data_IF_011935696536
#
_entry.id   IF_011935696536
#
_cell.length_a   1.000
_cell.length_b   1.000
_cell.length_c   1.000
_cell.angle_alpha   90.00
_cell.angle_beta   90.00
_cell.angle_gamma   90.00
#
_symmetry.space_group_name_H-M   'P 1'
#
loop_
_entity.id
_entity.type
_entity.pdbx_description
1 polymer ?
#
# COMPACT_ATOMS: atom_id res chain seq x y z
N UNK A 1 30.68 17.16 33.25
CA UNK A 1 30.76 16.05 31.80
C UNK A 1 29.67 15.05 32.20
N UNK A 2 29.61 14.34 33.00
CA UNK A 2 29.08 12.96 32.79
C UNK A 2 26.86 13.46 33.07
N UNK A 3 26.71 14.29 33.55
CA UNK A 3 25.46 14.95 33.53
C UNK A 3 24.88 15.62 31.91
N UNK A 4 25.76 15.70 31.35
CA UNK A 4 25.69 16.21 29.99
C UNK A 4 25.53 14.71 29.09
N UNK A 5 26.15 13.97 28.96
CA UNK A 5 25.69 12.81 28.20
C UNK A 5 25.11 12.02 29.06
N UNK A 6 24.57 12.01 29.91
CA UNK A 6 23.31 11.54 30.70
C UNK A 6 21.82 11.82 30.13
N UNK A 7 21.99 13.05 29.86
CA UNK A 7 21.16 13.85 29.56
C UNK A 7 20.88 13.66 27.92
N UNK A 8 22.12 13.66 26.92
CA UNK A 8 21.62 13.58 25.88
C UNK A 8 21.51 11.81 25.28
N UNK A 9 21.71 10.99 26.22
CA UNK A 9 21.09 9.91 26.16
C UNK A 9 19.72 9.24 26.32
N UNK A 10 19.20 10.03 27.47
CA UNK A 10 17.97 10.16 27.51
C UNK A 10 17.45 10.28 26.69
N UNK A 11 17.43 12.44 26.23
CA UNK A 11 17.33 12.91 24.90
C UNK A 11 16.90 11.64 23.70
N UNK A 12 18.40 10.99 23.13
CA UNK A 12 18.01 10.19 22.33
C UNK A 12 17.02 9.33 22.34
N UNK A 13 17.21 8.27 23.44
CA UNK A 13 16.46 7.47 23.44
C UNK A 13 14.73 7.86 23.86
N UNK A 14 14.39 8.85 24.09
CA UNK A 14 13.21 9.38 23.71
C UNK A 14 12.72 9.74 22.74
N UNK A 15 13.61 10.52 21.61
CA UNK A 15 13.65 10.59 20.20
C UNK A 15 13.48 9.64 19.27
N UNK A 16 14.40 8.20 19.60
CA UNK A 16 14.19 6.83 19.12
C UNK A 16 12.91 6.54 19.28
N UNK A 17 12.29 6.57 20.36
CA UNK A 17 11.08 5.74 20.87
C UNK A 17 9.92 6.10 20.08
N UNK A 18 9.72 7.59 19.54
CA UNK A 18 9.05 8.57 19.09
C UNK A 18 9.20 8.24 17.55
N UNK A 19 10.20 8.78 16.94
CA UNK A 19 11.00 8.47 15.72
C UNK A 19 10.44 7.18 15.06
N UNK A 20 11.20 5.97 15.70
CA UNK A 20 11.02 4.82 14.80
C UNK A 20 9.63 4.33 14.51
N UNK A 21 8.32 4.75 14.94
CA UNK A 21 7.15 3.88 14.59
C UNK A 21 6.27 5.00 13.33
N UNK A 22 6.86 6.22 13.66
CA UNK A 22 6.45 7.12 12.48
C UNK A 22 7.49 7.16 11.07
N UNK A 23 8.72 6.35 11.36
CA UNK A 23 9.80 5.66 10.11
C UNK A 23 8.88 4.60 9.70
N UNK A 24 8.89 3.67 10.65
CA UNK A 24 7.99 2.04 10.28
C UNK A 24 6.99 2.40 9.54
N UNK A 25 5.94 3.67 9.50
CA UNK A 25 4.66 3.30 8.88
C UNK A 25 5.10 4.32 7.68
N UNK A 26 6.43 5.02 7.64
CA UNK A 26 6.60 5.99 6.13
C UNK A 26 6.66 4.22 5.42
N UNK A 27 7.67 3.65 5.86
CA UNK A 27 8.29 2.20 4.74
C UNK A 27 7.38 1.33 4.77
N UNK A 28 6.27 1.17 5.86
CA UNK A 28 5.09 0.07 4.99
C UNK A 28 4.54 0.95 4.37
N UNK A 29 4.21 2.51 3.77
CA UNK A 29 3.64 3.15 2.55
C UNK A 29 4.73 2.34 1.35
N UNK A 30 5.56 2.41 1.58
CA UNK A 30 6.81 2.48 0.41
C UNK A 30 7.08 1.09 0.32
N UNK A 31 6.83 0.22 1.07
CA UNK A 31 6.81 -1.65 0.93
C UNK A 31 5.58 -1.88 0.06
N UNK A 32 4.92 -1.03 0.27
CA UNK A 32 3.43 -1.22 -0.76
C UNK A 32 3.71 -1.61 -2.37
N UNK A 33 4.80 -1.17 -2.45
CA UNK A 33 6.00 -0.85 -3.57
C UNK A 33 7.71 -1.22 -3.73
N UNK A 34 7.43 -2.63 -2.79
CA UNK A 34 8.18 -3.10 -2.39
C UNK A 34 9.70 -2.37 -2.74
N UNK A 35 9.63 -1.71 -1.89
CA UNK A 35 10.52 -0.40 -1.58
C UNK A 35 11.10 -0.28 0.38
N UNK A 36 12.09 -0.83 0.57
CA UNK A 36 12.12 0.03 2.40
C UNK A 36 12.17 1.53 2.78
N UNK A 37 12.18 2.24 1.65
CA UNK A 37 12.94 3.71 1.65
C UNK A 37 11.52 4.57 2.47
N UNK A 38 12.02 5.12 3.16
CA UNK A 38 11.15 5.80 4.34
C UNK A 38 10.93 7.27 3.55
N UNK A 39 11.73 7.70 2.54
CA UNK A 39 11.74 8.87 1.99
C UNK A 39 10.42 8.60 1.13
N UNK A 40 10.59 7.93 0.45
CA UNK A 40 9.71 7.03 -0.95
C UNK A 40 7.94 6.85 0.05
N UNK A 41 8.54 6.64 1.16
CA UNK A 41 7.36 6.50 1.97
C UNK A 41 6.06 7.48 2.53
N UNK A 42 7.04 8.61 3.07
CA UNK A 42 6.46 9.98 3.45
C UNK A 42 5.92 10.02 2.22
N UNK A 43 6.35 10.43 0.94
CA UNK A 43 6.07 11.20 -0.56
C UNK A 43 4.46 10.44 -0.45
N UNK A 44 4.55 8.71 -0.30
CA UNK A 44 3.70 8.44 -0.48
C UNK A 44 1.97 8.24 0.50
N UNK A 45 2.63 8.49 1.89
CA UNK A 45 1.89 8.94 2.87
C UNK A 45 1.37 11.03 2.99
N UNK A 46 2.28 11.81 2.04
CA UNK A 46 1.52 12.90 1.96
C UNK A 46 0.72 12.98 0.48
N UNK A 47 0.86 11.44 -0.61
CA UNK A 47 -0.27 11.47 -1.40
C UNK A 47 -1.59 11.42 -0.98
N UNK A 48 -1.87 10.37 0.07
CA UNK A 48 -2.98 10.62 0.92
C UNK A 48 -3.74 11.37 1.07
N UNK A 49 -2.91 12.61 1.66
CA UNK A 49 -3.67 13.91 2.09
C UNK A 49 -4.42 14.43 1.02
N UNK A 50 -4.57 13.96 -0.45
CA UNK A 50 -5.74 14.17 -0.97
C UNK A 50 -7.22 14.20 -0.61
N UNK A 51 -6.90 12.78 0.79
CA UNK A 51 -7.76 12.41 1.34
C UNK A 51 -7.82 12.14 3.09
N UNK A 52 -7.44 13.01 3.41
CA UNK A 52 -7.36 13.03 4.94
C UNK A 52 -8.18 11.98 5.67
N UNK A 53 -8.54 11.30 5.51
CA UNK A 53 -8.91 10.29 5.98
C UNK A 53 -8.77 9.05 5.44
N UNK A 54 -8.11 8.60 4.34
CA UNK A 54 -6.90 8.05 3.98
C UNK A 54 -5.43 7.60 4.82
N UNK A 55 -5.16 8.78 4.94
CA UNK A 55 -4.22 9.24 5.70
C UNK A 55 -4.18 8.77 7.10
N UNK A 56 -5.04 9.13 7.85
CA UNK A 56 -5.20 9.10 9.48
C UNK A 56 -6.12 7.84 9.28
N UNK A 57 -6.47 6.74 8.96
CA UNK A 57 -6.41 5.28 8.77
C UNK A 57 -5.28 4.55 8.71
N UNK A 58 -4.63 5.23 7.73
CA UNK A 58 -3.40 4.25 7.28
C UNK A 58 -2.29 4.55 8.41
N UNK A 59 -1.95 5.55 8.76
CA UNK A 59 -0.87 6.13 9.59
C UNK A 59 -1.54 5.58 11.30
N UNK A 60 -2.88 5.72 11.37
CA UNK A 60 -3.05 5.02 13.20
C UNK A 60 -3.18 3.55 12.75
N UNK A 61 -3.34 2.98 11.75
CA UNK A 61 -3.82 1.55 12.20
C UNK A 61 -2.02 0.90 11.51
N UNK A 62 -1.09 1.52 11.13
CA UNK A 62 0.08 0.97 10.95
C UNK A 62 0.71 1.44 12.36
N UNK A 63 0.73 2.66 13.17
CA UNK A 63 1.25 2.92 14.56
C UNK A 63 1.24 1.60 15.37
N UNK A 64 -0.51 1.39 15.60
CA UNK A 64 -1.04 0.44 16.53
C UNK A 64 -0.51 -0.79 15.90
N UNK A 65 -0.51 -0.99 14.62
CA UNK A 65 0.54 -2.19 14.47
C UNK A 65 1.82 -2.47 14.60
N UNK A 66 2.58 -1.51 14.59
CA UNK A 66 3.97 -0.96 15.27
C UNK A 66 3.90 -1.38 16.63
N UNK A 67 2.71 -1.06 17.47
CA UNK A 67 3.00 -0.80 18.44
C UNK A 67 2.68 -2.73 19.25
N UNK A 68 1.33 -3.42 18.76
CA UNK A 68 1.60 -4.76 18.72
C UNK A 68 2.60 -5.31 18.57
N UNK A 69 3.11 -5.15 17.63
CA UNK A 69 4.10 -6.38 17.36
C UNK A 69 5.36 -5.87 17.72
N UNK A 70 5.75 -5.15 18.37
CA UNK A 70 6.49 -4.72 19.64
C UNK A 70 6.01 -5.55 20.98
N UNK A 71 5.01 -5.16 21.45
CA UNK A 71 4.67 -5.90 22.55
C UNK A 71 4.38 -7.46 22.13
N UNK A 72 4.43 -7.83 20.92
CA UNK A 72 4.41 -9.47 20.64
C UNK A 72 6.09 -9.83 20.50
N UNK A 73 6.95 -8.90 20.34
CA UNK A 73 8.53 -9.42 20.16
C UNK A 73 9.01 -9.75 19.07
N UNK A 74 8.15 -8.91 17.82
CA UNK A 74 8.29 -9.56 16.71
C UNK A 74 9.72 -9.44 15.99
N UNK A 75 10.37 -9.81 15.11
CA UNK A 75 11.66 -9.61 14.60
C UNK A 75 11.88 -8.11 14.37
N UNK A 76 12.70 -7.42 14.91
CA UNK A 76 13.05 -5.85 14.48
C UNK A 76 13.15 -5.63 13.23
N UNK A 77 14.03 -6.86 12.36
CA UNK A 77 14.51 -6.52 10.69
C UNK A 77 12.91 -6.44 10.03
N UNK A 78 11.98 -7.34 10.30
CA UNK A 78 11.01 -6.86 9.67
C UNK A 78 9.64 -5.74 9.92
N UNK A 79 10.78 -5.18 10.99
CA UNK A 79 9.52 -4.39 11.64
C UNK A 79 10.19 -2.74 11.05
N UNK A 80 11.66 -2.96 10.72
CA UNK A 80 12.39 -1.84 10.19
C UNK A 80 12.74 -1.53 8.31
N UNK A 81 11.86 -3.04 8.00
CA UNK A 81 11.91 -2.48 6.28
C UNK A 81 10.85 -2.36 6.11
N UNK A 82 9.67 -2.55 7.11
CA UNK A 82 8.15 -2.02 6.60
C UNK A 82 7.19 -3.45 6.33
N UNK A 83 7.90 -4.17 6.23
CA UNK A 83 7.74 -5.80 5.53
C UNK A 83 6.17 -6.31 6.24
N UNK A 84 6.39 -6.13 8.15
CA UNK A 84 5.31 -6.63 8.41
C UNK A 84 4.26 -5.47 8.82
N UNK A 85 4.29 -4.33 8.31
CA UNK A 85 3.02 -3.09 8.45
C UNK A 85 2.12 -2.85 6.71
N UNK A 86 2.73 -3.32 5.77
CA UNK A 86 2.80 -2.57 4.64
C UNK A 86 1.27 -3.33 4.28
N UNK A 87 0.94 -4.62 4.58
CA UNK A 87 -0.48 -5.06 4.39
C UNK A 87 -1.78 -4.52 5.90
N UNK A 88 -1.20 -4.44 6.74
CA UNK A 88 -1.65 -3.26 7.84
C UNK A 88 -2.39 -1.96 6.96
N UNK A 89 -1.83 -1.12 6.62
CA UNK A 89 -1.35 -0.35 5.76
C UNK A 89 -2.14 -0.40 4.61
N UNK A 90 -1.79 -1.29 3.98
CA UNK A 90 -3.11 -1.21 2.61
C UNK A 90 -4.79 -1.89 3.40
N UNK A 91 -4.73 -2.55 4.35
CA UNK A 91 -6.06 -3.11 4.87
C UNK A 91 -7.06 -1.97 5.72
N UNK A 92 -6.09 -0.98 6.08
CA UNK A 92 -6.42 0.37 6.83
C UNK A 92 -7.35 1.24 5.35
N UNK A 93 -6.26 1.44 4.49
CA UNK A 93 -6.84 2.23 3.32
C UNK A 93 -8.14 1.34 2.51
N UNK A 94 -8.80 0.04 2.87
CA UNK A 94 -9.74 -0.36 2.31
C UNK A 94 -11.03 -0.47 3.44
N UNK A 95 -10.41 -0.44 4.60
CA UNK A 95 -11.46 0.24 5.91
C UNK A 95 -11.69 1.37 5.37
N UNK A 96 -10.46 2.36 5.02
CA UNK A 96 -10.84 3.67 5.05
C UNK A 96 -12.16 3.90 3.61
N UNK A 97 -11.87 3.02 2.82
CA UNK A 97 -12.71 3.43 1.57
C UNK A 97 -14.11 2.82 1.75
N UNK A 98 -14.07 1.53 2.19
CA UNK A 98 -15.39 0.65 2.82
C UNK A 98 -16.24 1.63 3.17
N UNK A 99 -15.80 1.86 4.32
CA UNK A 99 -16.83 2.25 5.29
C UNK A 99 -17.20 4.27 5.02
N UNK A 100 -16.96 4.95 3.70
CA UNK A 100 -17.09 6.03 3.56
C UNK A 100 -18.30 6.14 3.37
N UNK A 101 -19.76 5.51 2.83
CA UNK A 101 -20.38 4.93 2.37
C UNK A 101 -21.20 4.33 3.47
N UNK A 102 -20.68 3.80 4.63
CA UNK A 102 -21.32 3.10 5.69
C UNK A 102 -22.04 4.19 6.89
N UNK A 103 -23.30 3.52 7.52
CA UNK A 103 -24.09 4.00 8.34
C UNK A 103 -23.35 3.67 9.87
N UNK A 104 -22.13 3.41 9.59
CA UNK A 104 -21.47 3.36 10.98
C UNK A 104 -20.79 3.96 11.68
N UNK A 105 -21.44 4.66 13.48
CA UNK A 105 -20.58 5.58 14.17
C UNK A 105 -19.15 5.47 13.92
N UNK A 106 -18.64 7.16 14.34
CA UNK A 106 -17.40 7.05 14.01
C UNK A 106 -16.45 5.87 15.56
N UNK A 107 -16.82 5.48 16.26
CA UNK A 107 -16.33 5.03 17.13
C UNK A 107 -16.16 2.94 16.46
N UNK A 108 -17.68 3.01 16.18
CA UNK A 108 -17.80 1.64 14.98
C UNK A 108 -16.51 1.23 14.28
N UNK A 109 -16.47 2.45 13.27
CA UNK A 109 -15.22 2.26 12.55
C UNK A 109 -14.06 2.19 12.89
N UNK A 110 -13.75 3.00 13.82
CA UNK A 110 -12.65 2.69 14.54
C UNK A 110 -12.21 1.64 15.19
N UNK A 111 -13.40 0.79 15.65
CA UNK A 111 -13.01 -0.56 16.15
C UNK A 111 -12.61 -1.57 15.41
N UNK A 112 -13.72 -1.01 13.80
CA UNK A 112 -13.06 -1.74 13.09
C UNK A 112 -11.72 -2.02 12.43
N UNK A 113 -11.43 -0.61 12.19
CA UNK A 113 -9.65 -0.40 11.96
C UNK A 113 -8.93 -0.78 13.02
N UNK A 114 -8.73 -1.41 14.37
CA UNK A 114 -8.22 -2.03 15.28
C UNK A 114 -8.47 -3.48 15.22
N UNK A 115 -9.66 -4.13 14.80
CA UNK A 115 -9.51 -5.47 14.86
C UNK A 115 -8.71 -5.52 13.74
N UNK A 116 -9.46 -4.75 12.15
CA UNK A 116 -8.58 -5.49 10.97
C UNK A 116 -7.18 -4.93 11.42
N UNK A 117 -6.71 -4.13 11.63
CA UNK A 117 -5.22 -4.01 11.79
C UNK A 117 -4.59 -5.00 12.67
N UNK A 118 -4.63 -5.68 13.53
CA UNK A 118 -4.69 -6.91 14.36
C UNK A 118 -4.78 -8.19 13.82
N UNK A 119 -5.83 -8.25 13.00
CA UNK A 119 -6.02 -9.45 11.91
C UNK A 119 -4.89 -9.52 10.91
N UNK A 120 -4.78 -8.52 9.65
CA UNK A 120 -3.58 -8.44 9.17
C UNK A 120 -2.45 -8.46 9.61
N UNK A 121 -1.94 -7.98 10.91
CA UNK A 121 -1.02 -8.26 11.26
C UNK A 121 -0.39 -9.52 11.83
N UNK A 122 -1.24 -10.53 11.95
CA UNK A 122 -1.37 -11.60 12.43
C UNK A 122 -1.36 -12.59 11.50
N UNK A 123 -1.80 -12.44 10.60
CA UNK A 123 -1.45 -12.99 8.82
C UNK A 123 -0.22 -12.80 8.08
N UNK A 124 0.02 -11.66 8.00
CA UNK A 124 1.34 -10.90 7.26
C UNK A 124 2.56 -12.02 8.18
N UNK A 125 2.85 -11.70 9.51
CA UNK A 125 3.26 -12.69 10.66
C UNK A 125 3.59 -13.85 10.39
N UNK A 126 2.05 -14.69 10.16
CA UNK A 126 1.99 -16.09 10.00
C UNK A 126 2.67 -16.50 8.48
N UNK A 127 2.22 -15.40 7.41
CA UNK A 127 2.92 -15.37 6.14
C UNK A 127 4.11 -15.28 5.48
N UNK A 128 5.28 -14.20 6.65
CA UNK A 128 6.32 -14.30 6.08
C UNK A 128 7.05 -15.45 7.31
N UNK A 129 6.34 -16.16 8.33
CA UNK A 129 7.25 -17.25 8.66
C UNK A 129 6.81 -18.38 7.80
N UNK A 130 5.86 -18.38 7.19
CA UNK A 130 5.64 -20.10 6.26
C UNK A 130 6.51 -19.59 4.75
N UNK A 131 6.18 -18.50 3.92
CA UNK A 131 6.28 -18.59 2.22
C UNK A 131 7.75 -18.35 2.24
N UNK A 132 8.68 -17.55 3.18
CA UNK A 132 10.03 -18.14 2.89
C UNK A 132 10.48 -19.68 3.19
N UNK A 133 10.19 -20.04 4.26
CA UNK A 133 10.60 -21.11 4.60
C UNK A 133 9.73 -22.39 3.84
N UNK A 134 8.69 -22.57 3.59
CA UNK A 134 8.42 -23.72 2.39
C UNK A 134 8.28 -23.43 0.90
N UNK A 135 8.50 -22.20 -0.08
CA UNK A 135 8.14 -21.87 -1.21
C UNK A 135 9.33 -20.90 -1.48
N UNK A 136 10.43 -20.58 -0.81
CA UNK A 136 11.02 -19.68 -0.84
C UNK A 136 10.78 -18.47 -1.85
N UNK A 137 9.99 -17.63 -1.19
CA UNK A 137 8.91 -16.34 -2.11
C UNK A 137 8.65 -15.41 -1.01
N UNK A 138 8.37 -14.33 -1.44
CA UNK A 138 7.80 -13.45 0.00
C UNK A 138 6.41 -13.61 -0.51
N UNK A 139 5.60 -13.30 0.65
CA UNK A 139 3.71 -13.44 0.47
C UNK A 139 3.44 -11.99 -0.08
N UNK A 140 3.74 -10.64 -0.40
CA UNK A 140 3.26 -9.68 -1.10
C UNK A 140 2.28 -9.41 0.00
N UNK A 141 1.25 -8.98 -0.92
CA UNK A 141 -0.04 -8.61 -0.92
C UNK A 141 -1.08 -9.69 0.14
N UNK A 142 -0.32 -10.55 0.16
CA UNK A 142 -1.63 -11.95 0.64
C UNK A 142 -2.53 -11.43 1.50
N UNK A 143 -2.17 -10.71 2.48
CA UNK A 143 -2.91 -10.91 4.25
C UNK A 143 -3.63 -9.68 3.75
N UNK A 144 -3.07 -8.75 3.25
CA UNK A 144 -4.10 -7.77 2.91
C UNK A 144 -5.48 -8.14 1.71
N UNK A 145 -4.83 -8.54 0.82
CA UNK A 145 -5.73 -9.63 -0.36
C UNK A 145 -7.06 -10.29 0.50
N UNK A 146 -6.54 -11.34 1.58
CA UNK A 146 -7.52 -11.88 2.63
C UNK A 146 -8.12 -10.95 3.05
N UNK A 147 -7.61 -9.85 4.07
CA UNK A 147 -8.14 -8.76 4.89
C UNK A 147 -9.08 -7.91 3.98
N UNK A 148 -9.33 -7.86 2.89
CA UNK A 148 -9.72 -7.08 1.63
C UNK A 148 -10.85 -7.90 1.32
N UNK A 149 -10.88 -8.71 0.79
CA UNK A 149 -11.71 -10.26 0.75
C UNK A 149 -12.78 -10.31 1.57
N UNK A 150 -12.24 -10.49 3.01
CA UNK A 150 -13.35 -10.79 4.21
C UNK A 150 -13.96 -9.71 4.49
N UNK A 151 -13.71 -8.07 4.70
CA UNK A 151 -14.57 -7.11 4.15
C UNK A 151 -15.16 -6.93 3.09
N UNK A 152 -15.03 -7.56 2.44
CA UNK A 152 -15.97 -7.15 0.52
C UNK A 152 -16.75 -8.78 1.22
N UNK A 153 -16.87 -9.96 1.57
CA UNK A 153 -18.01 -10.65 2.17
C UNK A 153 -18.98 -10.41 3.12
N UNK A 154 -18.44 -9.46 3.74
CA UNK A 154 -19.61 -8.97 5.41
C UNK A 154 -19.93 -8.18 5.10
N UNK A 155 -18.89 -6.74 4.21
CA UNK A 155 -19.99 -5.32 3.66
C UNK A 155 -19.99 -5.24 2.41
N UNK A 156 -20.39 -5.71 1.66
CA UNK A 156 -20.37 -5.61 0.11
C UNK A 156 -21.31 -4.77 -0.15
N UNK A 157 -22.57 -4.53 0.82
CA UNK A 157 -23.42 -3.10 0.01
C UNK A 157 -22.72 -1.70 0.41
N UNK A 158 -21.81 -1.70 1.57
CA UNK A 158 -20.98 -0.74 2.07
C UNK A 158 -20.02 -0.32 1.26
N UNK A 159 -19.33 -1.49 0.57
CA UNK A 159 -18.33 -1.08 -0.79
C UNK A 159 -19.10 -0.54 -2.03
N UNK A 160 -19.96 -1.46 -2.20
CA UNK A 160 -21.13 -0.78 -3.71
C UNK A 160 -21.74 0.89 -2.76
N UNK A 161 -21.98 1.21 -1.87
CA UNK A 161 -22.48 2.67 -1.72
C UNK A 161 -20.96 3.41 -1.93
N UNK A 162 -19.95 3.38 -1.62
CA UNK A 162 -18.73 3.86 -1.22
C UNK A 162 -18.30 4.19 -3.10
N UNK A 163 -18.60 2.97 -3.27
CA UNK A 163 -17.92 3.61 -5.53
C UNK A 163 -18.83 4.82 -5.95
N UNK A 164 -20.21 5.11 -5.32
CA UNK A 164 -21.14 6.24 -5.80
C UNK A 164 -20.92 7.33 -5.63
N UNK A 165 -20.20 7.56 -4.23
CA UNK A 165 -19.93 8.79 -3.33
C UNK A 165 -18.78 9.49 -4.52
N UNK A 166 -19.09 10.95 -4.64
CA UNK A 166 -17.61 11.70 -5.14
C UNK A 166 -16.26 11.71 -4.30
N UNK A 167 -15.53 11.45 -4.60
CA UNK A 167 -13.86 12.02 -3.65
C UNK A 167 -13.88 13.33 -3.21
N UNK A 168 -14.41 14.16 -3.75
CA UNK A 168 -14.41 15.69 -3.39
C UNK A 168 -13.20 16.22 -3.69
N UNK A 169 -12.57 15.98 -5.04
CA UNK A 169 -11.20 16.18 -5.11
C UNK A 169 -11.50 16.90 -6.45
N UNK A 170 -10.29 17.88 -6.52
CA UNK A 170 -10.67 19.27 -8.04
C UNK A 170 -10.53 17.75 -8.84
N UNK A 171 -11.29 18.79 -10.01
CA UNK A 171 -11.92 18.03 -11.17
C UNK A 171 -10.26 17.78 -12.24
N UNK A 172 -10.37 16.75 -12.76
CA UNK A 172 -9.36 15.96 -13.68
C UNK A 172 -8.97 17.08 -14.68
N UNK A 173 -7.59 17.39 -14.73
CA UNK A 173 -6.85 17.74 -16.06
C UNK A 173 -7.27 17.18 -17.36
N UNK A 174 -7.83 17.46 -18.57
CA UNK A 174 -7.78 16.98 -19.71
C UNK A 174 -7.20 16.18 -20.57
N UNK A 175 -6.42 14.94 -20.14
CA UNK A 175 -5.31 14.23 -20.65
C UNK A 175 -5.77 13.19 -21.69
N UNK A 176 -4.92 12.77 -22.63
CA UNK A 176 -5.16 11.69 -22.95
C UNK A 176 -5.73 10.24 -22.65
N UNK A 177 -6.70 9.57 -22.84
CA UNK A 177 -7.11 8.65 -21.85
C UNK A 177 -6.40 7.63 -21.51
N UNK A 178 -5.24 7.24 -22.31
CA UNK A 178 -4.31 6.15 -21.75
C UNK A 178 -3.61 7.18 -20.40
N UNK A 179 -3.19 8.08 -20.57
CA UNK A 179 -2.43 8.46 -19.71
C UNK A 179 -3.18 8.84 -18.33
N UNK A 180 -4.76 9.33 -18.60
CA UNK A 180 -5.56 9.18 -17.28
C UNK A 180 -5.86 7.97 -17.03
N UNK A 181 -6.64 6.92 -18.07
CA UNK A 181 -5.89 5.21 -16.97
C UNK A 181 -4.81 5.04 -16.60
N UNK A 182 -3.33 5.00 -16.78
CA UNK A 182 -2.37 4.88 -16.62
C UNK A 182 -2.76 5.72 -14.93
N UNK A 183 -2.05 6.74 -14.87
CA UNK A 183 -2.11 7.63 -13.49
C UNK A 183 -3.46 7.05 -12.68
N UNK A 184 -4.66 6.99 -12.99
CA UNK A 184 -5.77 6.35 -12.41
C UNK A 184 -5.10 5.18 -11.71
N UNK A 185 -4.44 4.23 -12.21
CA UNK A 185 -4.46 3.13 -12.18
C UNK A 185 -2.94 3.25 -10.72
N UNK A 186 -2.47 3.86 -10.98
CA UNK A 186 -1.65 4.43 -9.93
C UNK A 186 -2.09 4.72 -8.94
N UNK A 187 -2.97 5.69 -8.89
CA UNK A 187 -3.23 6.21 -7.68
C UNK A 187 -4.69 4.79 -7.45
N UNK A 188 -4.75 4.07 -8.07
CA UNK A 188 -6.05 2.89 -7.50
C UNK A 188 -5.17 1.92 -6.72
N UNK A 189 -3.80 1.78 -6.42
CA UNK A 189 -2.47 1.14 -5.63
C UNK A 189 -3.47 2.07 -3.86
N UNK A 190 -3.29 3.50 -3.81
CA UNK A 190 -3.27 3.45 -2.50
C UNK A 190 -4.96 3.77 -2.48
N UNK A 191 -5.96 3.48 -3.13
CA UNK A 191 -7.37 3.19 -2.90
C UNK A 191 -8.09 4.60 -3.28
N UNK A 192 -7.16 5.83 -4.17
CA UNK A 192 -7.44 6.56 -4.76
C UNK A 192 -7.44 6.96 -6.56
N UNK A 193 -8.53 6.33 -6.73
CA UNK A 193 -8.38 5.97 -8.07
C UNK A 193 -8.60 7.30 -9.33
N UNK A 194 -7.93 8.37 -8.71
CA UNK A 194 -7.99 9.84 -9.87
C UNK A 194 -6.47 10.69 -9.91
N UNK A 195 -6.11 11.65 -10.71
CA UNK A 195 -5.11 11.93 -11.98
C UNK A 195 -4.15 12.42 -10.61
N UNK A 196 -4.66 13.46 -9.98
CA UNK A 196 -3.28 13.84 -9.22
C UNK A 196 -3.04 13.14 -7.98
N UNK A 197 -3.35 11.90 -7.17
CA UNK A 197 -2.84 10.98 -6.38
C UNK A 197 -1.82 10.08 -7.35
N UNK A 198 -2.42 9.70 -8.54
CA UNK A 198 -1.50 9.09 -9.88
C UNK A 198 -0.48 9.60 -9.83
N UNK A 199 -0.36 10.94 -10.18
CA UNK A 199 0.70 11.55 -10.59
C UNK A 199 1.94 11.71 -9.04
N UNK A 200 1.64 11.90 -8.15
CA UNK A 200 2.00 11.67 -6.39
C UNK A 200 2.68 10.16 -6.43
N UNK A 201 1.98 9.26 -6.73
CA UNK A 201 2.11 7.78 -6.66
C UNK A 201 3.54 7.83 -7.58
N UNK A 202 3.63 8.11 -9.11
CA UNK A 202 4.56 8.08 -9.87
C UNK A 202 5.73 8.76 -9.53
N UNK A 203 5.09 10.31 -9.18
CA UNK A 203 6.69 10.93 -8.60
C UNK A 203 7.50 10.07 -7.53
N UNK A 204 6.66 9.73 -7.66
CA UNK A 204 7.28 9.04 -6.09
C UNK A 204 8.50 7.86 -6.30
N UNK A 205 7.62 6.96 -6.98
CA UNK A 205 8.41 6.00 -7.74
C UNK A 205 9.10 6.27 -8.46
N UNK A 206 9.62 7.10 -9.23
CA UNK A 206 10.46 7.73 -10.24
C UNK A 206 11.86 8.48 -9.48
N UNK A 207 11.12 9.39 -8.08
CA UNK A 207 12.92 9.75 -7.34
C UNK A 207 12.88 8.33 -6.87
N UNK A 208 12.30 7.19 -6.59
CA UNK A 208 13.35 6.06 -6.11
C UNK A 208 13.82 5.25 -6.94
N UNK A 209 13.20 5.06 -8.01
CA UNK A 209 13.90 3.94 -9.12
C UNK A 209 13.04 4.46 -10.75
N UNK A 210 13.62 4.79 -11.26
CA UNK A 210 13.66 4.65 -12.63
C UNK A 210 13.33 3.28 -13.33
N UNK A 211 14.03 2.43 -13.20
CA UNK A 211 13.54 1.10 -13.48
C UNK A 211 12.63 0.37 -12.77
N UNK A 212 12.37 0.66 -11.72
CA UNK A 212 10.76 0.10 -11.38
C UNK A 212 9.68 0.72 -12.05
N UNK A 213 10.05 2.43 -12.00
CA UNK A 213 8.65 2.90 -13.11
C UNK A 213 8.90 2.28 -15.13
N UNK A 214 9.84 1.95 -15.47
CA UNK A 214 10.04 1.45 -16.81
C UNK A 214 9.21 0.25 -16.75
N UNK A 215 9.35 -0.64 -15.79
CA UNK A 215 8.76 -2.12 -15.53
C UNK A 215 7.75 -2.10 -15.08
N UNK A 216 7.06 -0.79 -14.23
CA UNK A 216 5.59 -0.64 -13.97
C UNK A 216 4.66 -0.12 -15.26
N UNK A 217 5.78 0.54 -16.57
CA UNK A 217 4.99 0.57 -17.57
C UNK A 217 4.45 -0.57 -18.42
N UNK A 218 5.97 -1.18 -18.57
CA UNK A 218 5.69 -2.56 -19.28
C UNK A 218 4.93 -3.48 -18.54
N UNK A 219 4.70 -3.56 -17.65
CA UNK A 219 3.38 -4.48 -16.89
C UNK A 219 2.57 -3.94 -16.95
N UNK A 220 2.54 -2.94 -17.02
CA UNK A 220 0.42 -2.31 -17.40
C UNK A 220 0.33 -2.28 -19.21
N UNK A 221 1.28 -1.65 -19.74
CA UNK A 221 1.42 -2.39 -21.21
C UNK A 221 0.55 -3.42 -21.72
N UNK A 222 1.45 -4.67 -21.29
CA UNK A 222 1.39 -5.88 -20.87
C UNK A 222 0.15 -6.38 -20.91
N UNK A 223 -0.27 -6.41 -19.50
CA UNK A 223 -1.85 -6.47 -18.67
C UNK A 223 -2.93 -5.74 -19.76
N UNK A 224 -2.97 -4.94 -20.17
CA UNK A 224 -3.60 -3.80 -21.17
C UNK A 224 -3.94 -5.13 -22.12
N UNK A 225 -2.82 -5.41 -22.76
CA UNK A 225 -2.92 -6.19 -24.44
C UNK A 225 -3.29 -7.28 -23.66
N UNK A 226 -3.33 -8.42 -22.82
CA UNK A 226 -4.12 -9.42 -22.36
C UNK A 226 -5.85 -9.05 -22.08
N UNK A 227 -6.04 -8.13 -21.61
CA UNK A 227 -7.17 -7.63 -21.40
C UNK A 227 -8.04 -7.62 -23.04
N UNK A 228 -7.16 -6.69 -23.71
CA UNK A 228 -7.94 -6.88 -24.84
C UNK A 228 -8.04 -7.55 -25.93
N UNK A 229 -6.62 -8.85 -25.75
CA UNK A 229 -7.33 -10.46 -26.40
C UNK A 229 -8.75 -10.70 -25.85
N UNK A 230 -8.65 -11.05 -24.25
CA UNK A 230 -9.78 -11.21 -23.71
C UNK A 230 -10.96 -10.87 -23.88
N UNK A 231 -11.20 -9.53 -24.36
CA UNK A 231 -12.04 -8.78 -24.69
C UNK A 231 -12.82 -9.22 -26.20
N UNK A 232 -11.65 -9.07 -26.81
CA UNK A 232 -11.75 -9.68 -28.30
C UNK A 232 -12.31 -11.00 -28.47
N UNK A 233 -12.03 -11.93 -27.13
CA UNK A 233 -12.57 -13.45 -27.59
C UNK A 233 -14.22 -13.39 -26.47
N UNK A 234 -15.03 -12.08 -26.20
CA UNK A 234 -16.10 -11.72 -25.68
C UNK A 234 -16.45 -11.81 -23.94
N UNK A 235 -14.66 -11.41 -23.70
CA UNK A 235 -14.99 -11.78 -22.11
C UNK A 235 -14.90 -9.77 -21.75
N UNK A 236 -16.41 -9.36 -21.06
CA UNK A 236 -16.15 -7.97 -20.41
C UNK A 236 -15.23 -7.95 -19.02
N UNK A 237 -14.25 -7.06 -19.59
CA UNK A 237 -13.48 -6.44 -18.17
C UNK A 237 -13.00 -5.33 -18.20
N UNK A 238 -13.36 -4.85 -16.73
CA UNK A 238 -12.72 -3.25 -16.46
C UNK A 238 -11.19 -3.08 -16.15
N UNK A 239 -10.81 -3.48 -17.23
CA UNK A 239 -9.17 -3.50 -17.12
C UNK A 239 -8.79 -2.07 -16.71
N UNK A 240 -8.80 -0.96 -17.90
CA UNK A 240 -8.21 0.07 -17.67
C UNK A 240 -8.04 0.45 -16.43
N UNK A 241 -8.59 0.68 -15.77
CA UNK A 241 -8.78 1.07 -14.52
C UNK A 241 -8.29 0.59 -13.41
N UNK A 242 -8.45 -0.65 -13.37
CA UNK A 242 -7.92 -1.57 -12.09
C UNK A 242 -6.48 -2.33 -12.81
N UNK A 243 -5.80 -1.81 -13.54
CA UNK A 243 -4.39 -2.10 -13.99
C UNK A 243 -3.10 -2.04 -12.72
N UNK A 244 -3.50 -1.73 -11.39
CA UNK A 244 -2.98 -1.51 -10.44
C UNK A 244 -1.89 -2.76 -9.99
N UNK A 245 -2.60 -4.17 -10.70
CA UNK A 245 -2.06 -5.36 -10.50
C UNK A 245 -1.10 -5.46 -11.48
N UNK A 246 -1.18 -4.98 -12.68
CA UNK A 246 0.01 -5.17 -13.69
C UNK A 246 1.28 -4.27 -13.34
N UNK A 247 0.85 -2.98 -12.86
CA UNK A 247 2.09 -2.20 -12.40
C UNK A 247 2.82 -2.62 -11.47
N UNK A 248 2.08 -3.56 -10.60
CA UNK A 248 2.85 -3.91 -9.15
C UNK A 248 3.57 -5.03 -9.74
N UNK A 249 2.91 -6.14 -10.20
CA UNK A 249 3.84 -7.38 -10.80
C UNK A 249 4.62 -6.96 -12.06
N UNK A 250 4.32 -5.98 -12.72
CA UNK A 250 5.57 -5.53 -13.59
C UNK A 250 6.65 -4.99 -12.79
N UNK A 251 6.71 -4.64 -11.82
CA UNK A 251 7.74 -3.76 -10.80
C UNK A 251 8.46 -5.10 -10.13
N UNK A 252 7.67 -6.00 -9.74
CA UNK A 252 8.19 -6.90 -8.65
C UNK A 252 8.93 -7.91 -9.72
N UNK A 253 8.99 -8.29 -10.48
CA UNK A 253 9.16 -9.31 -11.87
C UNK A 253 10.66 -8.63 -12.46
N UNK A 254 10.68 -7.37 -13.01
CA UNK A 254 11.67 -6.77 -13.71
C UNK A 254 12.06 -5.72 -13.28
N UNK A 255 12.04 -5.59 -11.55
CA UNK A 255 12.89 -4.42 -10.83
C UNK A 255 13.68 -5.01 -9.76
N UNK A 256 12.43 -6.07 -9.45
CA UNK A 256 13.49 -6.85 -7.69
C UNK A 256 13.34 -8.34 -7.47
N UNK A 257 12.58 -8.83 -8.08
CA UNK A 257 12.82 -10.18 -7.94
C UNK A 257 14.13 -10.84 -9.13
N UNK A 258 13.99 -10.12 -10.14
CA UNK A 258 14.81 -10.42 -11.25
C UNK A 258 15.74 -9.52 -11.63
N UNK A 259 17.12 -10.26 -11.59
CA UNK A 259 17.93 -8.83 -12.20
C UNK A 259 17.91 -8.70 -13.83
N UNK A 260 17.66 -7.70 -14.36
CA UNK A 260 17.44 -7.43 -15.58
C UNK A 260 18.53 -7.84 -16.29
N UNK A 261 18.08 -9.14 -17.24
CA UNK A 261 19.11 -9.91 -18.57
C UNK A 261 18.89 -10.58 -19.60
N UNK A 262 18.85 -10.38 -20.23
CA UNK A 262 18.62 -11.54 -21.57
C UNK A 262 18.14 -13.06 -21.00
N UNK A 263 18.71 -13.09 -19.83
CA UNK A 263 18.79 -14.33 -19.40
C UNK A 263 17.45 -14.37 -18.17
N UNK A 264 16.47 -13.16 -18.01
CA UNK A 264 15.44 -13.53 -17.16
C UNK A 264 14.24 -12.54 -18.13
N UNK A 265 14.43 -12.74 -19.05
CA UNK A 265 13.47 -12.13 -20.41
C UNK A 265 13.18 -13.70 -21.48
N UNK A 266 13.81 -14.42 -21.57
CA UNK A 266 13.43 -15.43 -21.96
C UNK A 266 13.51 -17.02 -21.31
#
# INVERSE_FOLDING_TARGET
MVRAAACAGSLRLHLQIFTAPLLEVARAASSIFLCGSWKTGALLCAALLFMPRYFAFAVSASLLGSVIAQLLHMPAAMRRDGTLLYNVFLSALAVAWITRGSALSFSATWVMLGVVTVYTLLLSAALWHWFPLRAGLPPLSVAFVVAFGTLLTFFPHWAAGTTLLDMGLPDEPALPFIVTAFLRSMGTILFLPNVWAGLAVTLAILVWSRVAMINAIAGYAGGILIVKLLEACGLHWLGWFAGHNYLLAGMALGAIYFVPSWSSLA
#
